data_IF_462127273578
#
_entry.id   IF_462127273578
#
_cell.length_a   1.000
_cell.length_b   1.000
_cell.length_c   1.000
_cell.angle_alpha   90.00
_cell.angle_beta   90.00
_cell.angle_gamma   90.00
#
_symmetry.space_group_name_H-M   'P 1'
#
loop_
_entity.id
_entity.type
_entity.pdbx_description
1 polymer ?
#
# COMPACT_ATOMS: atom_id res chain seq x y z
N UNK A 1 -14.92 -24.92 -8.51
CA UNK A 1 -16.16 -24.10 -7.34
C UNK A 1 -15.47 -23.45 -6.32
N UNK A 2 -14.39 -24.49 -5.66
CA UNK A 2 -13.58 -23.58 -4.65
C UNK A 2 -12.82 -22.43 -5.20
N UNK A 3 -11.85 -22.45 -5.84
CA UNK A 3 -11.44 -21.44 -6.07
C UNK A 3 -11.53 -20.04 -6.41
N UNK A 4 -12.79 -20.18 -7.38
CA UNK A 4 -13.52 -19.04 -7.63
C UNK A 4 -14.05 -18.28 -6.46
N UNK A 5 -14.92 -19.38 -5.53
CA UNK A 5 -15.36 -19.02 -4.30
C UNK A 5 -14.09 -17.89 -3.37
N UNK A 6 -12.63 -18.82 -2.94
CA UNK A 6 -11.79 -18.13 -2.40
C UNK A 6 -11.50 -17.03 -3.38
N UNK A 7 -11.09 -17.22 -4.43
CA UNK A 7 -10.63 -15.61 -5.36
C UNK A 7 -11.56 -14.48 -5.01
N UNK A 8 -12.93 -14.84 -4.92
CA UNK A 8 -13.51 -13.80 -5.31
C UNK A 8 -13.94 -13.21 -3.55
N UNK A 9 -14.11 -13.97 -2.52
CA UNK A 9 -13.97 -13.29 -1.03
C UNK A 9 -12.72 -13.14 -0.90
N UNK A 10 -11.39 -13.26 -1.37
CA UNK A 10 -10.22 -12.32 -1.31
C UNK A 10 -10.56 -11.17 -1.36
N UNK A 11 -11.28 -11.51 -2.83
CA UNK A 11 -10.86 -9.76 -3.49
C UNK A 11 -12.01 -9.22 -3.04
N UNK A 12 -12.98 -9.31 -2.69
CA UNK A 12 -14.33 -8.29 -1.68
C UNK A 12 -13.72 -8.00 -0.41
N UNK A 13 -12.90 -8.72 0.39
CA UNK A 13 -12.39 -8.50 1.94
C UNK A 13 -10.87 -7.36 1.34
N UNK A 14 -10.56 -7.27 0.18
CA UNK A 14 -9.35 -6.81 0.11
C UNK A 14 -10.23 -5.27 -0.14
N UNK A 15 -11.24 -5.56 -0.97
CA UNK A 15 -11.56 -3.70 -1.44
C UNK A 15 -12.44 -3.25 -0.26
N UNK A 16 -12.97 -4.02 0.83
CA UNK A 16 -13.21 -3.56 2.11
C UNK A 16 -12.34 -3.22 3.32
N UNK A 17 -11.02 -3.69 3.15
CA UNK A 17 -9.57 -3.33 4.08
C UNK A 17 -9.29 -2.20 3.03
N UNK A 18 -9.00 -1.99 1.86
CA UNK A 18 -9.04 -1.00 0.91
C UNK A 18 -9.77 0.38 1.53
N UNK A 19 -10.93 0.33 1.59
CA UNK A 19 -11.69 1.15 1.58
C UNK A 19 -11.71 2.04 2.75
N UNK A 20 -11.43 1.03 3.69
CA UNK A 20 -11.55 1.47 5.44
C UNK A 20 -10.36 2.09 5.40
N UNK A 21 -9.41 1.57 5.08
CA UNK A 21 -8.07 2.56 5.07
C UNK A 21 -8.02 3.81 4.44
N UNK A 22 -8.61 4.21 3.25
CA UNK A 22 -8.71 5.31 2.37
C UNK A 22 -9.51 6.16 3.32
N UNK A 23 -10.85 5.63 4.33
CA UNK A 23 -11.30 6.45 4.65
C UNK A 23 -10.72 6.94 6.17
N UNK A 24 -9.97 6.15 6.42
CA UNK A 24 -9.01 7.02 7.80
C UNK A 24 -8.05 7.07 7.71
N UNK A 25 -7.65 7.37 6.56
CA UNK A 25 -6.24 8.26 6.00
C UNK A 25 -6.47 9.38 5.53
N UNK A 26 -8.09 9.28 4.58
CA UNK A 26 -8.80 11.05 4.59
C UNK A 26 -9.36 12.07 5.77
N UNK A 27 -10.04 11.03 6.87
CA UNK A 27 -10.34 11.50 8.54
C UNK A 27 -8.77 12.19 8.76
N UNK A 28 -7.32 11.52 8.82
CA UNK A 28 -6.55 11.75 9.36
C UNK A 28 -6.00 12.89 8.29
N UNK A 29 -6.27 13.26 7.16
CA UNK A 29 -5.61 14.15 6.23
C UNK A 29 -6.47 15.47 6.40
N UNK A 30 -7.89 15.14 6.87
CA UNK A 30 -8.64 16.38 7.27
C UNK A 30 -8.08 17.44 8.39
N UNK A 31 -7.14 16.32 9.52
CA UNK A 31 -6.95 17.48 10.49
C UNK A 31 -5.84 18.79 10.50
N UNK A 32 -6.13 19.50 10.56
CA UNK A 32 -5.67 21.14 9.78
C UNK A 32 -4.27 21.10 10.63
N UNK A 33 -4.00 20.67 11.35
CA UNK A 33 -2.31 20.51 11.41
C UNK A 33 -1.29 20.10 10.87
N UNK A 34 -1.81 18.99 9.72
CA UNK A 34 -1.51 18.34 8.91
C UNK A 34 -0.79 18.88 7.36
N UNK A 35 -2.13 19.82 7.34
CA UNK A 35 -2.26 20.88 5.66
C UNK A 35 -1.29 21.38 5.45
N UNK A 36 -0.86 22.40 6.69
CA UNK A 36 -0.04 23.71 6.38
C UNK A 36 1.11 23.33 6.10
N UNK A 37 1.59 24.62 5.20
CA UNK A 37 2.65 23.99 4.15
C UNK A 37 3.87 24.45 5.25
N UNK A 38 4.17 24.40 6.47
CA UNK A 38 5.35 24.35 6.90
C UNK A 38 5.50 23.26 7.87
N UNK A 39 4.46 21.95 8.16
CA UNK A 39 4.42 21.09 8.48
C UNK A 39 4.68 20.03 7.54
N UNK A 40 4.60 20.65 5.76
CA UNK A 40 5.34 19.89 4.68
C UNK A 40 6.58 19.66 4.80
N UNK A 41 7.28 20.56 5.68
CA UNK A 41 8.86 20.57 5.29
C UNK A 41 9.42 19.86 7.00
N UNK A 42 8.49 19.89 8.30
CA UNK A 42 8.83 19.35 9.48
C UNK A 42 8.95 17.93 9.47
N UNK A 43 10.51 17.43 9.58
CA UNK A 43 10.83 16.10 9.76
C UNK A 43 9.89 15.29 10.73
N UNK A 44 9.25 15.69 12.15
CA UNK A 44 8.16 15.23 12.58
C UNK A 44 6.77 14.91 12.48
N UNK A 45 6.34 15.83 10.98
CA UNK A 45 5.30 15.50 10.84
C UNK A 45 5.45 14.00 9.36
N UNK A 46 6.56 14.17 8.75
CA UNK A 46 6.74 12.59 8.02
C UNK A 46 7.10 11.58 8.56
N UNK A 47 7.33 11.60 9.90
CA UNK A 47 7.54 10.63 11.17
C UNK A 47 6.46 10.27 11.64
N UNK A 48 5.72 10.80 11.94
CA UNK A 48 4.68 11.03 12.40
C UNK A 48 3.42 9.99 11.82
N UNK A 49 3.29 11.07 10.55
CA UNK A 49 2.22 10.31 9.44
C UNK A 49 2.74 8.55 8.77
N UNK A 50 4.18 8.62 8.75
CA UNK A 50 4.95 7.08 8.18
C UNK A 50 4.53 6.45 9.67
N UNK A 51 4.85 6.45 11.04
CA UNK A 51 4.26 5.40 11.93
C UNK A 51 2.78 5.51 12.03
N UNK A 52 1.80 6.27 11.40
CA UNK A 52 0.47 6.20 11.30
C UNK A 52 0.36 4.93 10.59
N UNK A 53 0.47 5.74 9.32
CA UNK A 53 0.30 4.68 8.15
C UNK A 53 0.93 3.44 8.39
N UNK A 54 2.13 3.23 8.86
CA UNK A 54 2.59 2.42 9.20
C UNK A 54 2.28 1.63 9.65
N UNK A 55 1.06 1.76 11.19
CA UNK A 55 0.05 0.95 11.82
C UNK A 55 -1.14 0.20 10.82
N UNK A 56 -1.64 1.37 10.01
CA UNK A 56 -2.33 0.58 9.19
C UNK A 56 -1.92 0.18 8.34
N UNK A 57 -0.65 -0.23 7.75
CA UNK A 57 -0.06 -1.42 7.14
C UNK A 57 -0.09 -2.78 7.62
N UNK A 58 0.00 -2.32 9.46
CA UNK A 58 0.07 -3.80 10.00
C UNK A 58 -1.17 -4.25 9.58
N UNK A 59 -2.88 -3.52 9.99
CA UNK A 59 -4.11 -3.98 10.06
C UNK A 59 -4.43 -4.20 8.79
N UNK A 60 -3.47 -4.05 7.44
CA UNK A 60 -3.76 -4.79 6.49
C UNK A 60 -3.27 -5.99 5.79
N UNK A 61 -2.25 -6.47 7.07
CA UNK A 61 -1.72 -7.63 6.61
C UNK A 61 -3.00 -8.74 7.91
N UNK A 62 -3.46 -8.24 8.92
CA UNK A 62 -4.34 -8.73 9.76
C UNK A 62 -5.61 -8.55 9.31
N UNK A 63 -6.02 -7.83 8.40
CA UNK A 63 -7.36 -7.78 8.51
C UNK A 63 -7.34 -8.47 6.37
N UNK A 64 -5.58 -9.24 5.86
CA UNK A 64 -5.77 -9.62 4.82
C UNK A 64 -6.22 -11.02 4.98
N UNK A 65 -6.58 -11.98 3.62
CA UNK A 65 -7.00 -13.42 3.79
C UNK A 65 -6.23 -14.39 3.39
N UNK A 66 -5.96 -15.36 4.22
CA UNK A 66 -5.45 -16.58 4.62
C UNK A 66 -6.17 -17.04 3.36
N UNK A 67 -5.17 -17.95 2.34
CA UNK A 67 -5.20 -18.64 1.82
C UNK A 67 -4.96 -20.09 1.87
N UNK A 68 -5.95 -21.40 1.32
CA UNK A 68 -5.53 -22.43 1.46
C UNK A 68 -4.02 -22.83 2.18
N UNK A 69 -3.02 -22.50 1.10
CA UNK A 69 -1.48 -22.82 1.43
C UNK A 69 -1.04 -22.04 1.95
N UNK A 70 -1.94 -21.30 3.21
CA UNK A 70 -0.98 -20.26 4.03
C UNK A 70 0.12 -19.10 3.21
N UNK A 71 -0.96 -18.71 1.62
CA UNK A 71 -0.30 -16.94 1.33
C UNK A 71 -1.23 -16.37 1.95
N UNK A 72 -1.25 -14.87 1.94
CA UNK A 72 -2.12 -13.89 2.50
C UNK A 72 -2.24 -13.15 1.73
N UNK A 73 -3.34 -12.91 1.09
CA UNK A 73 -3.92 -11.62 0.16
C UNK A 73 -4.41 -10.63 1.15
N UNK A 74 -3.47 -9.17 0.90
CA UNK A 74 -3.77 -8.17 1.72
C UNK A 74 -3.43 -6.79 1.00
N UNK A 75 -4.20 -6.12 1.69
CA UNK A 75 -4.01 -4.54 1.15
C UNK A 75 -2.93 -3.65 1.93
N UNK A 76 -1.97 -4.26 2.81
CA UNK A 76 -0.24 -3.51 3.16
C UNK A 76 -0.09 -2.24 2.46
N UNK A 77 0.30 -2.60 1.37
CA UNK A 77 1.18 -1.96 0.10
C UNK A 77 0.56 -0.63 -0.20
N UNK A 78 -1.07 -0.51 -0.08
CA UNK A 78 -1.84 0.55 -0.01
C UNK A 78 -1.68 1.95 0.79
N UNK A 79 -1.41 1.52 1.99
CA UNK A 79 -0.97 2.24 3.16
C UNK A 79 0.65 2.97 3.19
N UNK A 80 1.50 2.09 2.91
CA UNK A 80 2.81 2.43 2.61
C UNK A 80 2.86 3.35 1.41
N UNK A 81 2.30 2.80 0.29
CA UNK A 81 2.33 3.81 -0.85
C UNK A 81 1.72 5.25 -0.55
N UNK A 82 0.21 5.34 0.43
CA UNK A 82 0.17 6.78 0.63
C UNK A 82 1.23 7.55 1.67
N UNK A 83 1.82 6.74 2.53
CA UNK A 83 2.12 7.26 3.11
C UNK A 83 3.98 7.85 2.51
N UNK A 84 4.44 7.42 1.78
CA UNK A 84 5.35 7.84 0.57
C UNK A 84 4.95 9.13 0.03
N UNK A 85 3.91 8.93 -0.70
CA UNK A 85 3.06 10.11 -1.53
C UNK A 85 2.68 11.67 -0.69
N UNK A 86 2.23 11.27 0.45
CA UNK A 86 1.84 12.13 1.62
C UNK A 86 3.07 12.57 2.25
N UNK A 87 4.13 11.59 2.75
CA UNK A 87 5.28 11.99 3.75
C UNK A 87 6.58 12.18 3.24
N UNK A 88 6.70 11.45 1.81
CA UNK A 88 7.99 11.86 1.05
C UNK A 88 8.47 10.44 1.42
N UNK A 89 9.51 10.42 0.94
CA UNK A 89 10.52 8.87 1.80
C UNK A 89 10.83 8.48 2.79
N UNK A 90 10.98 9.88 3.84
CA UNK A 90 11.00 9.70 5.07
C UNK A 90 9.62 8.70 5.90
N UNK A 91 8.22 9.28 5.43
CA UNK A 91 7.37 8.73 5.78
C UNK A 91 7.08 7.23 5.15
N UNK A 92 7.41 7.30 4.38
CA UNK A 92 7.17 5.92 2.96
C UNK A 92 8.23 4.86 3.83
N UNK A 93 9.08 5.57 3.93
CA UNK A 93 10.58 4.20 4.35
C UNK A 93 10.21 4.11 6.28
N UNK A 94 9.36 4.64 6.37
CA UNK A 94 9.24 4.18 8.45
C UNK A 94 8.08 3.48 7.83
N UNK A 95 6.97 3.81 7.35
CA UNK A 95 5.64 2.84 6.88
C UNK A 95 5.86 1.71 6.52
N UNK A 96 6.76 1.21 5.33
CA UNK A 96 7.60 0.63 5.10
C UNK A 96 8.41 -0.65 6.34
N UNK A 97 9.02 0.30 6.86
CA UNK A 97 9.64 -0.79 7.94
C UNK A 97 8.69 -1.18 8.71
N UNK A 98 8.09 -0.59 9.00
CA UNK A 98 6.70 -0.57 10.57
C UNK A 98 6.15 -2.37 10.05
N UNK A 99 5.16 -1.96 8.19
CA UNK A 99 4.60 -2.62 7.80
C UNK A 99 5.30 -4.18 7.92
N UNK A 100 6.30 -3.55 7.07
CA UNK A 100 7.57 -5.08 6.21
C UNK A 100 7.78 -5.70 7.40
N UNK A 101 8.59 -5.39 8.73
CA UNK A 101 8.63 -6.01 9.95
C UNK A 101 7.91 -6.61 10.20
N UNK A 102 6.38 -6.24 10.66
CA UNK A 102 5.23 -7.03 10.93
C UNK A 102 4.92 -7.81 10.11
N UNK A 103 5.48 -7.95 8.73
CA UNK A 103 4.68 -8.83 7.26
C UNK A 103 5.57 -9.77 7.68
N UNK A 104 7.11 -9.67 8.07
CA UNK A 104 8.09 -10.72 8.58
C UNK A 104 7.55 -11.92 9.45
N UNK A 105 7.25 -11.44 10.64
CA UNK A 105 6.97 -11.80 11.69
C UNK A 105 6.05 -12.77 11.22
N UNK A 106 5.11 -12.51 10.90
CA UNK A 106 3.86 -13.19 10.62
C UNK A 106 4.04 -14.75 9.41
N UNK A 107 5.50 -14.95 8.86
CA UNK A 107 5.91 -16.03 8.16
C UNK A 107 5.42 -16.12 6.87
N UNK A 108 5.44 -17.32 6.59
CA UNK A 108 5.09 -18.24 5.04
C UNK A 108 6.18 -17.89 4.50
N UNK A 109 5.82 -18.40 3.14
CA UNK A 109 6.81 -18.58 1.71
C UNK A 109 6.62 -16.77 1.13
N UNK A 110 5.93 -15.68 1.32
CA UNK A 110 5.72 -14.87 0.96
C UNK A 110 6.39 -13.71 2.28
N UNK A 111 6.96 -14.30 3.20
CA UNK A 111 7.63 -12.98 4.19
C UNK A 111 8.70 -12.18 4.17
N UNK A 112 9.32 -13.15 3.43
CA UNK A 112 10.89 -12.09 3.04
C UNK A 112 10.54 -11.36 1.36
N UNK A 113 9.94 -11.60 0.85
CA UNK A 113 9.99 -11.00 -0.57
C UNK A 113 8.74 -9.53 -0.50
N UNK A 114 7.87 -10.03 0.22
CA UNK A 114 7.25 -9.11 0.77
C UNK A 114 7.32 -7.95 1.85
N UNK A 115 8.69 -8.79 2.66
CA UNK A 115 9.03 -7.68 3.75
C UNK A 115 9.70 -6.71 2.77
N UNK A 116 11.04 -6.95 2.17
CA UNK A 116 11.76 -6.47 1.16
C UNK A 116 10.71 -5.30 0.11
N UNK A 117 9.99 -5.52 -0.64
CA UNK A 117 8.60 -4.97 -1.65
C UNK A 117 8.33 -3.83 -0.74
N UNK A 118 7.35 -4.43 0.26
CA UNK A 118 7.03 -3.16 1.10
C UNK A 118 8.05 -1.84 1.63
N UNK A 119 9.39 -1.83 2.21
CA UNK A 119 10.04 -1.13 2.33
C UNK A 119 10.53 -0.65 0.69
N UNK A 120 10.95 -1.07 -0.40
CA UNK A 120 10.78 -0.52 -1.30
C UNK A 120 9.74 0.32 -2.14
N UNK A 121 9.01 -0.30 -2.05
CA UNK A 121 7.63 0.55 -1.77
C UNK A 121 7.71 2.13 -1.14
N UNK A 122 7.48 1.55 -0.22
CA UNK A 122 7.27 3.01 0.57
C UNK A 122 8.53 4.22 0.44
N UNK A 123 9.81 3.84 -0.17
CA UNK A 123 10.71 4.26 -0.33
C UNK A 123 10.67 4.94 -1.67
N UNK A 124 10.32 4.15 -3.30
CA UNK A 124 10.10 4.83 -4.23
C UNK A 124 8.65 5.47 -4.39
N UNK A 125 7.50 5.16 -3.82
CA UNK A 125 6.20 6.49 -3.97
C UNK A 125 6.68 7.40 -3.10
N UNK A 126 7.96 7.45 -1.84
CA UNK A 126 8.09 8.40 -1.09
C UNK A 126 8.99 9.24 -2.35
N UNK A 127 10.02 8.81 -3.19
CA UNK A 127 11.37 9.57 -3.73
C UNK A 127 10.26 10.49 -4.99
N UNK A 128 9.23 9.60 -5.38
CA UNK A 128 8.78 10.17 -6.94
C UNK A 128 7.29 11.02 -6.59
N UNK A 129 6.80 11.37 -5.26
CA UNK A 129 5.99 11.87 -4.56
C UNK A 129 5.62 13.38 -5.31
N UNK A 130 7.20 14.39 -5.15
CA UNK A 130 6.85 15.32 -5.97
C UNK A 130 6.33 15.10 -7.62
N UNK A 131 6.82 14.17 -8.41
CA UNK A 131 6.54 14.03 -9.46
C UNK A 131 4.71 13.73 -9.96
N UNK A 132 3.89 13.06 -9.05
CA UNK A 132 2.89 12.94 -9.28
C UNK A 132 1.83 14.28 -8.80
N UNK A 133 1.57 15.12 -10.19
CA UNK A 133 1.32 16.46 -9.96
C UNK A 133 0.83 16.50 -11.69
N UNK A 134 0.10 18.36 -11.56
CA UNK A 134 -0.69 18.39 -12.97
C UNK A 134 -1.69 17.40 -13.75
N UNK A 135 -2.21 17.87 -14.57
CA UNK A 135 -3.22 17.31 -15.28
C UNK A 135 -3.00 15.51 -15.40
N UNK A 136 -1.92 15.06 -15.02
CA UNK A 136 -2.30 13.75 -15.26
C UNK A 136 -1.80 12.89 -14.52
N UNK A 137 -2.30 13.60 -12.82
CA UNK A 137 -1.83 13.01 -11.60
C UNK A 137 -2.21 11.66 -11.25
N UNK A 138 -3.52 11.34 -11.63
CA UNK A 138 -4.59 10.09 -11.88
C UNK A 138 -3.76 8.89 -12.16
N UNK A 139 -3.34 9.40 -13.58
CA UNK A 139 -2.59 8.37 -14.55
C UNK A 139 -1.56 7.73 -14.54
N UNK A 140 -0.41 8.60 -13.51
CA UNK A 140 1.00 8.70 -13.19
C UNK A 140 0.52 7.91 -11.83
N UNK A 141 -0.40 8.42 -10.70
CA UNK A 141 -0.71 6.96 -9.50
C UNK A 141 -0.89 5.82 -9.87
N UNK A 142 -2.26 5.71 -11.16
CA UNK A 142 -2.36 4.47 -11.35
C UNK A 142 -1.23 3.87 -12.01
N UNK A 143 -0.07 4.02 -12.68
CA UNK A 143 1.03 3.51 -13.08
C UNK A 143 1.73 3.60 -12.05
N UNK A 144 1.98 4.31 -11.35
CA UNK A 144 3.07 3.90 -10.15
C UNK A 144 2.58 2.99 -8.87
N UNK A 145 1.35 2.51 -8.48
CA UNK A 145 0.35 1.36 -8.04
C UNK A 145 0.78 0.64 -8.71
N UNK A 146 0.41 0.56 -9.93
CA UNK A 146 0.80 -1.16 -11.04
C UNK A 146 2.23 -1.34 -11.01
N UNK A 147 2.76 -0.47 -11.41
CA UNK A 147 4.50 -0.80 -11.38
C UNK A 147 5.12 -1.51 -9.88
N UNK A 148 4.48 -0.95 -8.76
CA UNK A 148 4.71 -1.09 -7.51
C UNK A 148 4.44 -2.29 -6.90
N UNK A 149 3.47 -2.82 -7.20
CA UNK A 149 2.77 -3.68 -7.09
C UNK A 149 3.08 -4.81 -7.63
N UNK A 150 3.67 -5.13 -9.09
CA UNK A 150 4.20 -5.79 -10.24
C UNK A 150 5.61 -6.32 -9.56
N UNK A 151 6.07 -5.22 -9.28
CA UNK A 151 7.88 -5.43 -8.24
C UNK A 151 7.57 -6.10 -7.29
N UNK A 152 6.67 -6.07 -6.73
CA UNK A 152 5.96 -7.01 -5.81
C UNK A 152 6.03 -8.53 -5.83
N UNK A 153 5.37 -8.92 -6.95
CA UNK A 153 5.05 -10.17 -7.51
C UNK A 153 6.26 -10.38 -7.64
N UNK A 154 7.07 -9.85 -8.83
CA UNK A 154 8.26 -10.11 -9.19
C UNK A 154 9.68 -10.27 -8.22
N UNK A 155 9.45 -9.62 -7.11
CA UNK A 155 10.28 -10.12 -5.57
C UNK A 155 9.94 -11.88 -4.98
N UNK A 156 8.82 -11.89 -5.43
CA UNK A 156 8.05 -13.66 -5.27
C UNK A 156 8.90 -14.95 -5.59
N UNK A 157 8.54 -14.31 -7.09
CA UNK A 157 9.15 -15.09 -7.95
C UNK A 157 11.00 -15.32 -7.79
N UNK A 158 11.59 -14.20 -7.79
CA UNK A 158 13.13 -14.70 -7.63
C UNK A 158 13.40 -15.19 -6.45
N UNK A 159 12.66 -14.79 -5.09
CA UNK A 159 13.20 -15.38 -3.46
C UNK A 159 12.59 -16.48 -2.98
N UNK A 160 11.69 -16.88 -3.69
CA UNK A 160 11.06 -17.99 -3.43
C UNK A 160 11.26 -19.17 -4.33
N UNK A 161 11.41 -20.22 -3.94
CA UNK A 161 11.53 -21.80 -5.46
C UNK A 161 10.23 -21.60 -6.08
N UNK A 162 10.53 -21.39 -7.49
CA UNK A 162 10.11 -20.91 -8.64
C UNK A 162 8.76 -21.33 -8.54
N UNK A 163 8.83 -23.25 -7.85
CA UNK A 163 7.47 -24.29 -8.65
C UNK A 163 6.48 -23.67 -7.26
N UNK A 164 7.09 -23.23 -6.30
CA UNK A 164 5.96 -22.34 -5.05
C UNK A 164 5.36 -20.79 -5.64
N UNK A 165 6.33 -20.24 -6.00
CA UNK A 165 6.27 -19.16 -6.64
C UNK A 165 5.27 -18.70 -7.58
N UNK A 166 5.37 -19.50 -8.52
CA UNK A 166 4.36 -19.20 -10.07
C UNK A 166 3.26 -19.78 -9.26
N UNK A 167 2.96 -20.68 -8.44
CA UNK A 167 1.54 -20.27 -7.78
C UNK A 167 1.01 -19.34 -7.00
N UNK A 168 1.49 -18.87 -6.04
CA UNK A 168 1.44 -17.91 -4.84
C UNK A 168 1.03 -16.32 -6.40
N UNK A 169 1.71 -16.57 -7.12
CA UNK A 169 1.82 -15.26 -7.46
C UNK A 169 0.29 -15.39 -8.52
N UNK A 170 -0.07 -16.68 -9.18
CA UNK A 170 -1.14 -16.79 -9.86
C UNK A 170 -2.20 -16.53 -9.38
N UNK A 171 -1.96 -16.92 -7.89
CA UNK A 171 -3.38 -16.26 -7.06
C UNK A 171 -3.64 -15.22 -6.75
N UNK A 172 -2.45 -14.10 -6.92
CA UNK A 172 -2.76 -13.23 -5.82
C UNK A 172 -2.51 -11.73 -6.56
N UNK A 173 -1.41 -11.81 -7.87
CA UNK A 173 -1.09 -11.11 -8.63
C UNK A 173 -2.26 -9.94 -8.83
N UNK A 174 -3.39 -10.61 -9.75
CA UNK A 174 -4.42 -10.27 -9.90
C UNK A 174 -5.37 -9.67 -9.10
N UNK A 175 -5.79 -9.93 -7.96
CA UNK A 175 -6.31 -9.24 -6.90
C UNK A 175 -5.47 -8.23 -6.11
N UNK A 176 -4.26 -7.88 -5.95
CA UNK A 176 -3.64 -7.34 -5.21
C UNK A 176 -3.54 -6.21 -6.25
N UNK A 177 -2.40 -6.38 -7.08
CA UNK A 177 -2.54 -5.49 -7.95
C UNK A 177 -3.54 -4.12 -8.38
N UNK A 178 -4.71 -5.00 -8.53
CA UNK A 178 -5.63 -4.12 -9.24
C UNK A 178 -6.59 -3.71 -7.66
N UNK A 179 -6.47 -4.44 -6.49
CA UNK A 179 -7.19 -3.75 -5.38
C UNK A 179 -6.45 -2.67 -5.00
N UNK A 180 -5.03 -2.74 -5.00
CA UNK A 180 -4.15 -1.79 -4.20
C UNK A 180 -3.73 -0.19 -5.47
N UNK A 181 -3.52 -0.66 -6.80
CA UNK A 181 -3.65 0.85 -7.65
C UNK A 181 -4.86 0.85 -8.04
N UNK A 182 -6.01 0.11 -7.94
CA UNK A 182 -7.42 1.57 -7.45
C UNK A 182 -7.42 2.23 -6.66
N UNK A 183 -7.01 1.91 -5.20
CA UNK A 183 -7.20 2.21 -4.24
C UNK A 183 -6.43 3.29 -3.98
N UNK A 184 -5.24 3.11 -4.71
CA UNK A 184 -4.28 4.53 -4.43
C UNK A 184 -4.61 5.67 -5.71
N UNK A 185 -5.59 5.24 -6.14
CA UNK A 185 -6.51 6.43 -7.54
C UNK A 185 -7.03 7.13 -7.00
N UNK A 186 -7.91 6.27 -5.98
CA UNK A 186 -9.22 6.71 -5.06
C UNK A 186 -8.52 7.78 -4.19
N UNK A 187 -7.38 7.17 -3.70
CA UNK A 187 -7.10 8.06 -2.21
C UNK A 187 -6.57 9.17 -2.95
N UNK A 188 -6.27 9.16 -4.05
CA UNK A 188 -5.26 10.63 -5.01
C UNK A 188 -6.42 11.35 -5.32
N UNK A 189 -7.46 11.18 -5.73
CA UNK A 189 -8.62 11.74 -6.14
C UNK A 189 -9.45 12.60 -5.44
N UNK A 190 -9.46 11.71 -3.88
CA UNK A 190 -10.57 12.39 -2.94
C UNK A 190 -9.37 13.49 -2.19
N UNK A 191 -8.16 12.67 -2.01
CA UNK A 191 -7.59 14.03 -0.95
C UNK A 191 -7.28 15.00 -2.21
N UNK A 192 -7.06 15.26 -3.22
CA UNK A 192 -6.81 16.23 -4.06
C UNK A 192 -8.40 17.20 -3.82
N UNK A 193 -9.45 16.52 -3.98
CA UNK A 193 -10.82 17.33 -3.72
C UNK A 193 -10.90 17.82 -2.78
N UNK A 194 -10.16 17.23 -1.53
CA UNK A 194 -10.92 17.40 -0.15
C UNK A 194 -9.66 18.96 -0.12
N UNK A 195 -8.81 19.54 -0.58
CA UNK A 195 -7.91 20.23 -0.60
C UNK A 195 -8.15 21.17 -1.58
N UNK A 196 -9.46 20.77 -2.37
CA UNK A 196 -9.93 22.22 -2.88
C UNK A 196 -11.19 22.68 -2.47
N UNK A 197 -12.03 21.55 -1.66
CA UNK A 197 -13.01 22.66 -0.67
C UNK A 197 -12.39 23.13 0.42
N UNK A 198 -11.00 22.90 1.12
CA UNK A 198 -10.23 23.92 2.03
C UNK A 198 -10.09 25.34 1.77
N UNK A 199 -9.90 25.57 0.39
CA UNK A 199 -9.71 26.94 0.06
C UNK A 199 -10.55 27.87 -0.39
#
# INVERSE_FOLDING_TARGET
MLDIVETLTSTLMLIVTASFMIVITLIFSSFKPFNKPAVKKSLLAKVSLGIFLGSLAILGTLMGTKLADGTIVNARELAVNIAGLAGGPVGGVIAGLIGGIHRFTVGGATALPCTVSTVLIGLIAGAVSTKITGKWFLLKGAALGFVLESMAMILILILVPFTQAAAIVEKIAFPMITANTVGLVMWLYIADKLKQIEK
#
